data_IF_662413621188
#
_entry.id   IF_662413621188
#
_cell.length_a   1.000
_cell.length_b   1.000
_cell.length_c   1.000
_cell.angle_alpha   90.00
_cell.angle_beta   90.00
_cell.angle_gamma   90.00
#
_symmetry.space_group_name_H-M   'P 1'
#
loop_
_entity.id
_entity.type
_entity.pdbx_description
1 polymer ?
#
# COMPACT_ATOMS: atom_id res chain seq x y z
N UNK A 1 -22.77 -4.77 -16.14
CA UNK A 1 -21.94 -4.79 -17.03
C UNK A 1 -20.38 -4.26 -16.55
N UNK A 2 -19.38 -5.71 -17.17
CA UNK A 2 -18.00 -5.22 -16.13
C UNK A 2 -17.00 -5.25 -17.43
N UNK A 3 -16.47 -4.29 -17.62
CA UNK A 3 -15.58 -3.98 -18.65
C UNK A 3 -14.32 -4.62 -18.41
N UNK A 4 -13.15 -4.97 -19.56
CA UNK A 4 -12.30 -5.98 -19.06
C UNK A 4 -10.93 -4.57 -19.18
N UNK A 5 -10.24 -5.02 -18.10
CA UNK A 5 -8.73 -4.60 -18.50
C UNK A 5 -7.59 -5.33 -17.96
N UNK A 6 -7.65 -6.76 -19.29
CA UNK A 6 -5.84 -7.43 -19.52
C UNK A 6 -4.85 -6.22 -19.43
N UNK A 7 -3.88 -6.72 -18.24
CA UNK A 7 -3.00 -5.85 -18.02
C UNK A 7 -2.67 -7.60 -17.73
N UNK A 8 -1.68 -8.22 -18.70
CA UNK A 8 -0.94 -9.31 -18.20
C UNK A 8 0.37 -8.27 -18.32
N UNK A 9 1.45 -8.12 -17.16
CA UNK A 9 2.45 -8.51 -17.14
C UNK A 9 2.56 -8.96 -15.56
N UNK A 10 2.70 -9.65 -14.94
CA UNK A 10 3.42 -10.66 -13.80
C UNK A 10 4.85 -10.95 -14.31
N UNK A 11 5.08 -10.20 -13.27
CA UNK A 11 7.09 -10.45 -13.15
C UNK A 11 7.55 -10.08 -11.35
N UNK A 12 7.51 -11.45 -11.30
CA UNK A 12 8.58 -11.68 -9.58
C UNK A 12 7.74 -12.68 -8.79
N UNK A 13 8.38 -13.22 -8.96
CA UNK A 13 7.69 -15.02 -8.14
C UNK A 13 9.22 -14.23 -6.75
N UNK A 14 8.96 -14.68 -5.47
CA UNK A 14 9.41 -14.42 -4.71
C UNK A 14 9.92 -13.47 -3.51
N UNK A 15 8.42 -12.84 -2.84
CA UNK A 15 8.60 -12.55 -1.45
C UNK A 15 7.71 -12.73 -0.58
N UNK A 16 7.57 -14.34 -0.91
CA UNK A 16 6.32 -15.11 0.66
C UNK A 16 7.04 -14.72 2.00
N UNK A 17 7.17 -13.74 2.32
CA UNK A 17 6.95 -13.59 3.82
C UNK A 17 6.22 -12.49 4.36
N UNK A 18 5.20 -13.12 4.84
CA UNK A 18 3.77 -13.38 5.29
C UNK A 18 4.08 -11.93 6.52
N UNK A 19 5.33 -12.20 7.00
CA UNK A 19 5.20 -10.50 8.05
C UNK A 19 5.64 -9.08 7.45
N UNK A 20 5.73 -9.27 5.69
CA UNK A 20 5.84 -7.84 5.21
C UNK A 20 5.09 -7.81 4.45
N UNK A 21 3.61 -8.73 3.85
CA UNK A 21 2.94 -8.27 2.71
C UNK A 21 1.17 -7.72 3.26
N UNK A 22 1.71 -6.80 3.15
CA UNK A 22 0.29 -6.36 2.62
C UNK A 22 -0.28 -6.77 1.79
N UNK A 23 -1.15 -8.17 1.64
CA UNK A 23 -2.22 -8.10 0.74
C UNK A 23 -3.01 -7.41 0.18
N UNK A 24 -2.29 -6.43 -0.89
CA UNK A 24 -3.00 -5.62 -1.62
C UNK A 24 -3.38 -5.67 -2.88
N UNK A 25 -4.31 -5.19 -3.67
CA UNK A 25 -4.95 -5.75 -5.23
C UNK A 25 -3.68 -5.18 -5.71
N UNK A 26 -3.29 -5.93 -6.82
CA UNK A 26 -1.97 -5.64 -7.68
C UNK A 26 -1.38 -4.08 -7.93
N UNK A 27 -2.11 -3.48 -8.35
CA UNK A 27 -2.52 -2.01 -8.68
C UNK A 27 -2.26 -1.25 -7.40
N UNK A 28 -2.29 -1.63 -6.20
CA UNK A 28 -2.22 -1.12 -5.17
C UNK A 28 -0.63 -1.02 -4.44
N UNK A 29 -0.75 -2.48 -4.83
CA UNK A 29 1.03 -2.77 -4.86
C UNK A 29 2.33 -1.83 -5.90
N UNK A 30 1.56 -2.26 -6.99
CA UNK A 30 1.97 -0.62 -7.97
C UNK A 30 2.60 0.31 -7.47
N UNK A 31 1.41 1.07 -6.94
CA UNK A 31 1.34 2.44 -6.30
C UNK A 31 1.95 2.56 -5.03
N UNK A 32 1.95 1.77 -4.21
CA UNK A 32 3.27 1.56 -2.64
C UNK A 32 4.61 1.20 -3.46
N UNK A 33 4.58 0.70 -4.38
CA UNK A 33 6.30 0.89 -4.65
C UNK A 33 6.72 2.14 -5.19
N UNK A 34 5.82 2.33 -6.26
CA UNK A 34 5.86 3.67 -6.92
C UNK A 34 6.13 4.91 -5.42
N UNK A 35 5.98 4.56 -4.46
CA UNK A 35 5.85 5.83 -3.41
C UNK A 35 4.53 6.39 -3.10
N UNK A 36 3.62 6.18 -4.09
CA UNK A 36 2.36 6.95 -4.25
C UNK A 36 1.27 6.78 -3.15
N UNK A 37 1.31 6.07 -2.75
CA UNK A 37 0.39 5.30 -1.11
C UNK A 37 1.29 4.85 -0.27
N UNK A 38 0.90 4.97 0.78
CA UNK A 38 1.73 4.28 1.89
C UNK A 38 0.79 4.02 3.47
N UNK A 39 1.49 3.92 4.25
CA UNK A 39 0.53 3.89 5.67
C UNK A 39 1.03 4.48 6.91
N UNK A 40 0.22 5.39 7.40
CA UNK A 40 0.73 5.60 8.71
C UNK A 40 1.39 5.17 9.64
N UNK A 41 2.20 5.85 10.68
CA UNK A 41 2.36 5.04 12.35
C UNK A 41 0.96 4.59 13.25
N UNK A 42 -0.70 5.12 12.56
CA UNK A 42 -1.40 4.75 13.71
C UNK A 42 -2.26 3.68 12.78
N UNK A 43 -1.97 3.11 11.91
CA UNK A 43 -2.46 2.29 10.32
C UNK A 43 -3.47 2.47 9.57
N UNK A 44 -2.88 4.12 8.94
CA UNK A 44 -4.29 4.69 8.08
C UNK A 44 -3.32 4.79 6.50
N UNK A 45 -4.39 4.29 5.85
CA UNK A 45 -3.55 4.14 4.28
C UNK A 45 -3.56 5.92 4.18
N UNK A 46 -2.56 5.99 3.66
CA UNK A 46 -1.86 7.69 3.02
C UNK A 46 -1.92 7.81 1.88
N UNK A 47 -2.27 8.38 1.00
CA UNK A 47 -2.24 8.49 -0.40
C UNK A 47 -1.79 10.24 -0.68
N UNK A 48 -0.79 9.95 -1.88
CA UNK A 48 0.12 11.33 -2.89
C UNK A 48 -1.13 11.93 -3.21
N UNK A 49 -1.05 13.74 -2.84
CA UNK A 49 -2.07 14.50 -3.28
C UNK A 49 -3.00 14.57 -4.23
N UNK A 50 -2.11 14.20 -5.70
CA UNK A 50 -2.97 14.04 -6.67
C UNK A 50 -3.72 12.70 -6.90
N UNK A 51 -3.24 11.68 -5.88
CA UNK A 51 -4.15 10.58 -6.47
C UNK A 51 -5.24 10.46 -5.26
N UNK A 52 -5.50 11.29 -4.83
CA UNK A 52 -6.80 11.56 -3.85
C UNK A 52 -7.98 12.21 -4.43
N UNK A 53 -7.75 12.50 -5.82
CA UNK A 53 -9.03 12.66 -6.81
C UNK A 53 -9.08 11.89 -7.63
N UNK A 54 -8.10 10.18 -7.64
CA UNK A 54 -8.19 9.21 -8.53
C UNK A 54 -9.76 8.10 -7.69
N UNK A 55 -9.85 7.23 -8.65
CA UNK A 55 -10.38 6.09 -8.12
C UNK A 55 -10.18 5.51 -6.85
N UNK A 56 -8.62 5.73 -6.59
CA UNK A 56 -7.70 5.32 -5.08
C UNK A 56 -8.47 6.58 -4.13
N UNK A 57 -8.92 7.60 -4.12
CA UNK A 57 -9.09 8.63 -2.96
C UNK A 57 -9.75 7.90 -2.20
N UNK A 58 -10.90 7.04 -2.49
CA UNK A 58 -12.04 6.41 -1.87
C UNK A 58 -11.11 5.73 -0.71
N UNK A 59 -9.56 5.36 -0.72
CA UNK A 59 -8.97 4.49 -0.01
C UNK A 59 -7.84 5.73 1.20
N UNK A 60 -8.11 7.25 0.93
CA UNK A 60 -7.37 7.80 1.80
C UNK A 60 -7.97 7.73 3.50
N UNK A 61 -7.26 7.74 4.49
CA UNK A 61 -7.45 7.96 5.91
C UNK A 61 -8.16 6.66 6.11
N UNK A 62 -8.31 5.61 5.34
CA UNK A 62 -9.12 4.34 5.44
C UNK A 62 -8.16 3.56 6.96
N UNK A 63 -8.70 3.16 7.83
CA UNK A 63 -8.03 2.25 8.81
C UNK A 63 -7.28 0.93 8.24
N UNK A 64 -6.03 0.43 8.47
CA UNK A 64 -5.69 -0.77 7.96
C UNK A 64 -6.13 -1.64 8.56
N UNK A 65 -6.95 -3.11 7.74
CA UNK A 65 -7.27 -3.63 9.30
C UNK A 65 -5.77 -4.83 9.08
N UNK A 66 -5.42 -4.90 10.17
CA UNK A 66 -4.24 -6.09 10.50
C UNK A 66 -4.80 -7.35 11.14
N UNK A 67 -3.51 -8.28 10.98
CA UNK A 67 -3.99 -9.34 11.46
C UNK A 67 -3.76 -9.03 13.54
N UNK A 68 -4.78 -9.95 13.96
CA UNK A 68 -4.78 -9.99 15.63
C UNK A 68 -3.11 -9.82 15.80
N UNK A 69 -3.04 -11.10 15.47
CA UNK A 69 -1.77 -12.61 15.73
C UNK A 69 -0.15 -11.48 15.00
N UNK A 70 0.50 -10.75 16.18
CA UNK A 70 1.21 -9.14 16.16
C UNK A 70 2.55 -10.21 15.01
N UNK A 71 2.92 -11.76 14.77
CA UNK A 71 3.97 -11.75 13.95
C UNK A 71 3.55 -11.72 12.45
N UNK A 72 2.33 -11.81 12.38
CA UNK A 72 1.80 -11.04 10.64
C UNK A 72 1.54 -10.38 11.01
N UNK A 73 1.68 -8.92 11.58
CA UNK A 73 1.71 -7.30 11.56
C UNK A 73 2.43 -6.89 10.47
N UNK A 74 2.49 -5.42 9.68
CA UNK A 74 2.95 -5.12 9.12
C UNK A 74 4.32 -4.52 9.81
N UNK A 75 5.61 -4.55 9.43
CA UNK A 75 7.00 -3.88 10.11
C UNK A 75 6.87 -2.83 10.42
N UNK A 76 6.97 -1.93 11.60
CA UNK A 76 6.75 -0.61 11.33
C UNK A 76 8.07 0.30 10.90
N UNK A 77 8.56 -0.06 11.48
CA UNK A 77 9.94 0.07 10.90
C UNK A 77 10.20 0.10 9.41
N UNK A 78 9.72 -1.28 8.63
CA UNK A 78 9.72 -1.02 7.44
C UNK A 78 8.90 0.24 6.67
N UNK A 79 7.77 0.11 7.04
CA UNK A 79 6.83 1.09 7.07
C UNK A 79 7.15 2.46 7.18
N UNK A 80 7.85 2.71 8.28
CA UNK A 80 8.55 4.28 8.59
C UNK A 80 9.88 4.49 7.13
N UNK A 81 10.66 3.52 7.06
CA UNK A 81 11.70 3.57 5.89
C UNK A 81 11.00 3.64 4.59
N UNK A 82 9.91 2.92 4.35
CA UNK A 82 9.34 3.28 3.29
C UNK A 82 8.62 4.82 2.81
N UNK A 83 7.75 5.44 4.52
CA UNK A 83 7.36 7.04 4.41
C UNK A 83 8.59 7.43 3.76
N UNK A 84 9.32 7.79 4.78
CA UNK A 84 10.66 8.69 4.41
C UNK A 84 11.50 8.38 2.94
N UNK A 85 10.48 8.05 1.93
CA UNK A 85 10.91 7.57 0.21
C UNK A 85 10.13 8.41 -0.45
N UNK A 86 8.67 8.80 0.32
CA UNK A 86 7.57 9.25 0.18
C UNK A 86 7.69 11.17 0.20
N UNK A 87 8.16 11.65 -1.06
CA UNK A 87 8.60 12.76 -1.10
C UNK A 87 7.31 14.00 -0.90
N UNK A 88 6.29 13.56 -1.19
CA UNK A 88 4.79 14.10 -0.77
C UNK A 88 4.32 14.06 0.89
N UNK A 89 4.87 13.13 1.66
CA UNK A 89 4.59 12.61 3.00
C UNK A 89 5.58 13.01 3.94
N UNK A 90 4.81 14.16 4.57
CA UNK A 90 5.29 14.75 5.63
C UNK A 90 3.98 14.79 7.17
N UNK A 91 4.91 13.88 7.91
CA UNK A 91 3.95 14.01 9.21
C UNK A 91 5.05 14.79 10.36
#
# INVERSE_FOLDING_TARGET
>A
MLEAAHIDRYFGTHTNRVANGLLLRSDIHALFDLGLITVSSHLTVQLAPWLRDSEYGNFHDKPLTVPLHPAYRPDSDALRRHRKGCEWYHQ
#
